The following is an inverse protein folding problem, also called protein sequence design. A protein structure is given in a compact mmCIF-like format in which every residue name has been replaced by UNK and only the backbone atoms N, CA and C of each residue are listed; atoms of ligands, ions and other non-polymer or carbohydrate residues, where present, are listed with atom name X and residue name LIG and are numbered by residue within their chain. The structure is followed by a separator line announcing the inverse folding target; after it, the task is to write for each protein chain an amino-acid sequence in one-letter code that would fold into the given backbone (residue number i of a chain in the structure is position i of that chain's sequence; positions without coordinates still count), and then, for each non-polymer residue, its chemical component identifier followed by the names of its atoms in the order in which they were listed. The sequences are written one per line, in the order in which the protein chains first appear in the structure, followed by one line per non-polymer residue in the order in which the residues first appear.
data_IF_941245786054
#
_entry.id   IF_941245786054
#
_cell.length_a   1.000
_cell.length_b   1.000
_cell.length_c   1.000
_cell.angle_alpha   90.00
_cell.angle_beta   90.00
_cell.angle_gamma   90.00
#
_symmetry.space_group_name_H-M   'P 1'
#
loop_
_entity.id
_entity.type
_entity.pdbx_description
1 polymer ?
#
# COMPACT_ATOMS: atom_id res chain seq x y z
N UNK A 1 35.77 -13.58 -5.14
CA UNK A 1 35.08 -13.06 -4.05
C UNK A 1 34.14 -11.73 -4.66
N UNK A 2 32.71 -11.88 -4.54
CA UNK A 2 32.05 -10.63 -4.53
C UNK A 2 32.46 -9.58 -4.40
N UNK A 3 33.42 -9.29 -3.24
CA UNK A 3 33.59 -8.40 -2.67
C UNK A 3 35.17 -7.64 -3.72
N UNK A 4 35.39 -8.54 -3.99
CA UNK A 4 36.84 -8.32 -5.29
C UNK A 4 36.83 -8.00 -6.46
N UNK A 5 35.49 -7.82 -6.84
CA UNK A 5 35.42 -7.62 -8.35
C UNK A 5 34.76 -6.08 -8.96
N UNK A 6 35.79 -6.02 -10.08
CA UNK A 6 35.45 -4.34 -10.34
C UNK A 6 33.87 -3.57 -10.28
N UNK A 7 34.22 -2.63 -9.48
CA UNK A 7 32.70 -2.02 -9.34
C UNK A 7 32.12 -1.08 -10.51
N UNK A 8 30.93 -1.38 -10.61
CA UNK A 8 30.20 -1.13 -11.61
C UNK A 8 30.40 0.55 -11.26
N UNK A 9 30.76 1.43 -12.74
CA UNK A 9 30.67 2.46 -12.41
C UNK A 9 29.09 3.25 -12.09
N UNK A 10 29.22 4.44 -11.15
CA UNK A 10 27.93 4.77 -10.65
C UNK A 10 27.11 5.46 -12.16
N UNK A 11 27.78 5.80 -12.51
CA UNK A 11 27.39 7.29 -13.82
C UNK A 11 26.47 6.57 -14.06
N UNK A 12 27.10 4.79 -14.81
CA UNK A 12 25.76 3.98 -15.76
C UNK A 12 24.45 3.68 -15.10
N UNK A 13 23.54 3.62 -16.00
CA UNK A 13 22.24 3.88 -15.49
C UNK A 13 21.76 2.15 -15.21
N UNK A 14 22.09 1.59 -14.20
CA UNK A 14 21.85 0.22 -13.87
C UNK A 14 20.55 -0.11 -13.19
N UNK A 15 19.94 -1.27 -14.62
CA UNK A 15 18.52 -1.85 -13.14
C UNK A 15 19.38 -2.81 -12.20
N UNK A 16 19.73 -2.46 -11.26
CA UNK A 16 19.93 -2.71 -10.15
C UNK A 16 19.26 -4.61 -10.00
N UNK A 17 18.24 -4.74 -9.95
CA UNK A 17 17.12 -6.01 -10.35
C UNK A 17 17.39 -6.55 -10.94
N UNK A 18 17.54 -6.33 -12.34
CA UNK A 18 17.96 -6.85 -13.21
C UNK A 18 19.51 -7.66 -13.35
N UNK A 19 20.72 -6.68 -12.85
CA UNK A 19 21.81 -7.06 -12.82
C UNK A 19 21.42 -8.57 -11.65
N UNK A 20 21.06 -7.74 -10.17
CA UNK A 20 20.68 -9.59 -9.36
C UNK A 20 20.60 -10.25 -10.01
N UNK A 21 19.43 -10.69 -10.83
CA UNK A 21 18.90 -11.26 -11.96
C UNK A 21 19.74 -12.76 -12.50
N UNK A 22 20.35 -11.68 -13.17
CA UNK A 22 21.64 -12.31 -14.06
C UNK A 22 22.32 -13.09 -13.45
N UNK A 23 22.97 -12.40 -12.00
CA UNK A 23 24.01 -12.62 -11.27
C UNK A 23 23.85 -14.04 -10.46
N UNK A 24 22.22 -14.42 -9.79
CA UNK A 24 21.82 -15.19 -8.77
C UNK A 24 22.48 -16.68 -9.30
N UNK A 25 23.16 -17.21 -10.12
CA UNK A 25 23.95 -18.09 -10.32
C UNK A 25 25.68 -18.18 -10.07
N UNK A 26 25.59 -16.76 -10.24
CA UNK A 26 26.97 -16.80 -10.17
C UNK A 26 27.34 -16.50 -8.54
N UNK A 27 26.30 -15.96 -7.80
CA UNK A 27 26.55 -14.86 -6.17
C UNK A 27 25.12 -14.96 -5.92
N UNK A 28 24.35 -16.82 -5.49
CA UNK A 28 23.53 -17.12 -5.17
C UNK A 28 22.68 -16.44 -3.62
N UNK A 29 23.87 -16.71 -2.89
CA UNK A 29 23.57 -15.45 -1.60
C UNK A 29 23.88 -14.45 -1.43
N UNK A 30 24.24 -13.57 -2.33
CA UNK A 30 24.28 -12.15 -2.25
C UNK A 30 23.11 -11.45 -2.66
N UNK A 31 23.15 -12.50 -4.19
CA UNK A 31 21.49 -12.34 -4.82
C UNK A 31 20.40 -12.32 -4.26
N UNK A 32 20.32 -13.01 -2.84
CA UNK A 32 19.14 -13.36 -2.51
C UNK A 32 18.91 -11.88 -1.28
N UNK A 33 20.78 -11.92 -0.67
CA UNK A 33 20.46 -10.56 0.24
C UNK A 33 20.21 -9.21 -0.12
N UNK A 34 20.48 -8.95 -1.84
CA UNK A 34 20.31 -7.81 -2.68
C UNK A 34 18.66 -7.90 -3.03
N UNK A 35 18.15 -8.79 -3.10
CA UNK A 35 16.67 -8.81 -3.65
C UNK A 35 16.10 -8.71 -2.40
N UNK A 36 16.57 -8.79 -1.31
CA UNK A 36 15.65 -8.60 0.49
C UNK A 36 16.13 -7.31 0.60
N UNK A 37 16.72 -6.88 0.65
CA UNK A 37 17.31 -5.31 1.11
C UNK A 37 16.72 -4.27 -0.53
N UNK A 38 16.62 -4.52 -1.37
CA UNK A 38 16.09 -3.97 -2.23
C UNK A 38 14.55 -3.83 -2.79
N UNK A 39 14.15 -5.09 -1.96
CA UNK A 39 12.51 -5.15 -1.98
C UNK A 39 11.90 -3.93 -1.29
N UNK A 40 12.38 -4.41 0.25
CA UNK A 40 12.04 -2.86 1.24
C UNK A 40 11.81 -1.83 0.37
N UNK A 41 12.74 -0.98 0.02
CA UNK A 41 12.39 0.34 -0.39
C UNK A 41 11.34 0.51 -2.04
N UNK A 42 11.22 -0.56 -2.26
CA UNK A 42 10.54 -0.24 -3.52
C UNK A 42 8.82 -0.81 -3.04
N UNK A 43 8.86 -1.86 -1.86
CA UNK A 43 7.80 -1.95 -1.12
C UNK A 43 7.21 -0.56 -0.38
N UNK A 44 7.75 0.17 0.32
CA UNK A 44 7.25 1.18 0.93
C UNK A 44 7.08 2.10 -0.03
N UNK A 45 8.00 2.52 -0.98
CA UNK A 45 7.52 3.48 -2.05
C UNK A 45 6.46 3.22 -2.34
N UNK A 46 6.36 1.96 -2.97
CA UNK A 46 4.94 1.45 -3.75
C UNK A 46 3.48 2.13 -2.63
N UNK A 47 3.86 1.00 -1.67
CA UNK A 47 2.86 1.42 -0.19
C UNK A 47 2.52 3.18 0.12
N UNK A 48 3.36 4.06 0.35
CA UNK A 48 3.41 5.45 0.43
C UNK A 48 2.18 5.54 -0.94
N UNK A 49 2.98 5.38 -2.47
CA UNK A 49 2.40 5.86 -3.28
C UNK A 49 1.08 5.38 -3.51
N UNK A 50 0.56 4.54 -3.31
CA UNK A 50 -0.57 3.56 -3.12
C UNK A 50 -1.37 4.53 -1.86
N UNK A 51 -0.85 4.81 -0.70
CA UNK A 51 -1.43 5.07 0.16
C UNK A 51 -1.33 6.73 -0.11
N UNK A 52 -1.08 7.66 -0.36
CA UNK A 52 -1.02 8.78 -0.67
C UNK A 52 -1.96 9.19 -1.69
N UNK A 53 -2.17 8.32 -2.83
CA UNK A 53 -3.08 8.40 -3.71
C UNK A 53 -4.34 7.76 -3.23
N UNK A 54 -4.76 6.99 -2.36
CA UNK A 54 -5.70 6.67 -1.44
C UNK A 54 -6.17 7.56 -0.83
N UNK A 55 -5.26 7.95 0.27
CA UNK A 55 -5.37 8.94 1.12
C UNK A 55 -6.17 10.64 0.53
N UNK A 56 -5.74 10.86 -0.56
CA UNK A 56 -6.33 11.93 -1.60
C UNK A 56 -7.56 11.48 -1.83
N UNK A 57 -7.60 10.58 -2.54
CA UNK A 57 -8.74 10.11 -2.85
C UNK A 57 -10.19 9.85 -1.90
N UNK A 58 -9.96 9.39 -0.95
CA UNK A 58 -10.75 9.71 0.25
C UNK A 58 -11.12 10.65 1.28
N UNK A 59 -9.75 11.77 0.87
CA UNK A 59 -10.11 13.30 1.70
C UNK A 59 -10.86 14.00 0.64
N UNK A 60 -10.71 13.82 -0.69
CA UNK A 60 -11.33 14.46 -2.17
C UNK A 60 -12.68 13.82 -1.84
N UNK A 61 -13.07 12.44 -1.60
CA UNK A 61 -14.54 12.03 -1.60
C UNK A 61 -15.37 12.42 0.09
N UNK A 62 -14.47 12.58 1.02
CA UNK A 62 -14.64 13.57 2.73
C UNK A 62 -15.22 14.71 2.24
N UNK A 63 -14.40 15.76 1.34
CA UNK A 63 -14.77 16.79 0.89
C UNK A 63 -15.72 16.97 0.10
N UNK A 64 -16.00 16.22 -0.41
CA UNK A 64 -17.20 16.20 -1.79
C UNK A 64 -18.38 15.74 -0.92
N UNK A 65 -18.72 14.96 -0.01
CA UNK A 65 -19.63 14.46 0.58
C UNK A 65 -19.46 15.30 2.07
N UNK A 66 -20.25 16.81 1.91
CA UNK A 66 -20.52 17.69 3.13
C UNK A 66 -21.13 16.57 3.98
N UNK A 67 -20.87 17.05 5.49
CA UNK A 67 -20.88 16.25 7.01
C UNK A 67 -22.32 16.18 7.04
N UNK A 68 -23.28 16.74 6.30
CA UNK A 68 -24.59 16.73 6.41
C UNK A 68 -24.97 15.29 5.67
N UNK A 69 -24.22 14.58 4.51
CA UNK A 69 -25.03 13.54 4.01
C UNK A 69 -24.13 12.32 4.37
N UNK A 70 -22.39 12.50 5.95
CA UNK A 70 -22.35 11.52 6.08
C UNK A 70 -22.93 11.16 7.40
N UNK A 71 -23.48 12.05 7.70
CA UNK A 71 -24.04 11.80 9.26
C UNK A 71 -25.97 11.24 8.81
N UNK A 72 -26.72 11.56 7.59
CA UNK A 72 -27.30 10.78 7.05
C UNK A 72 -27.25 9.59 6.60
N UNK A 73 -26.00 8.92 6.04
CA UNK A 73 -25.53 7.66 5.47
C UNK A 73 -25.12 6.74 6.62
N UNK A 74 -24.51 7.65 7.60
CA UNK A 74 -24.50 6.91 9.68
C UNK A 74 -25.38 6.75 9.76
N UNK A 75 -26.60 7.98 10.03
CA UNK A 75 -28.25 7.35 10.74
C UNK A 75 -28.90 6.40 9.82
N UNK A 76 -28.86 6.11 8.10
CA UNK A 76 -29.52 5.27 7.58
C UNK A 76 -29.07 3.53 7.73
N UNK A 77 -27.79 3.70 8.16
CA UNK A 77 -26.79 2.61 8.07
C UNK A 77 -27.47 1.81 9.19
N UNK A 78 -27.85 2.55 10.80
CA UNK A 78 -28.44 2.29 11.67
C UNK A 78 -29.76 1.91 11.93
N UNK A 79 -30.63 2.31 10.83
CA UNK A 79 -32.16 2.04 10.33
C UNK A 79 -31.75 0.97 9.52
N UNK A 80 -30.65 0.50 8.55
CA UNK A 80 -30.92 -0.94 7.52
C UNK A 80 -30.20 -1.89 8.34
N UNK A 81 -29.22 -1.71 9.62
CA UNK A 81 -29.19 -2.87 10.88
C UNK A 81 -30.12 -3.41 11.94
N UNK A 82 -30.88 -2.01 11.92
CA UNK A 82 -31.74 -2.16 13.27
C UNK A 82 -32.98 -2.71 12.93
N UNK A 83 -33.25 -3.38 11.52
CA UNK A 83 -35.06 -4.13 10.96
C UNK A 83 -35.12 -5.26 11.41
N UNK A 84 -34.07 -5.96 12.61
CA UNK A 84 -34.12 -7.85 12.27
C UNK A 84 -34.08 -8.12 13.93
N UNK A 85 -34.67 -6.95 14.94
CA UNK A 85 -35.34 -7.27 16.39
C UNK A 85 -36.16 -6.39 16.41
N UNK A 86 -37.54 -7.09 16.77
CA UNK A 86 -38.77 -6.77 17.40
C UNK A 86 -38.40 -6.30 18.24
N UNK A 87 -38.87 -4.27 18.96
CA UNK A 87 -39.43 -4.70 20.24
C UNK A 87 -40.89 -3.64 20.10
N UNK A 88 -42.19 -4.30 20.40
CA UNK A 88 -42.96 -3.62 20.50
C UNK A 88 -42.81 -2.67 21.71
N UNK A 89 -43.57 -1.62 21.48
CA UNK A 89 -44.28 -0.88 22.54
C UNK A 89 -44.47 0.71 21.76
N UNK A 90 -45.47 0.97 20.91
CA UNK A 90 -46.15 2.56 21.68
C UNK A 90 -47.06 2.17 22.10
N UNK A 91 -47.81 2.96 22.86
CA UNK A 91 -49.18 3.22 23.97
C UNK A 91 -48.83 2.56 25.17
N UNK A 92 -48.10 3.93 25.78
CA UNK A 92 -48.79 4.59 26.87
C UNK A 92 -47.80 6.27 26.74
#
# INVERSE_FOLDING_TARGET
MYLEEQKIDRKVKLDVLHFWKGNQYRFPEVAAIARDVLCIPISTVASESAFSNSGRILDQYRSALKPDIFEALVCSKDLLYGNNGKCSKCLH
#
